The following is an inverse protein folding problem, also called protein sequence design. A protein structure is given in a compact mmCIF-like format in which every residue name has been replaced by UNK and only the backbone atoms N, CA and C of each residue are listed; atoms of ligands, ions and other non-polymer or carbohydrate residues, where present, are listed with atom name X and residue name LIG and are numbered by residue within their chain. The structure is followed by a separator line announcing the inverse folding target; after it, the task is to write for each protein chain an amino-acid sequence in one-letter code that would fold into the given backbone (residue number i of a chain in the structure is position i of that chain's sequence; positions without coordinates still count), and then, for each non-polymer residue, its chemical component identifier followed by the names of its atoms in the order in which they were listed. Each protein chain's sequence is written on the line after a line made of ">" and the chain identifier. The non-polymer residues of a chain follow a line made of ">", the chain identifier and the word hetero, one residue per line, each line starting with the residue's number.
data_IF_610583626328
#
_entry.id   IF_610583626328
#
_cell.length_a   1.000
_cell.length_b   1.000
_cell.length_c   1.000
_cell.angle_alpha   90.00
_cell.angle_beta   90.00
_cell.angle_gamma   90.00
#
_symmetry.space_group_name_H-M   'P 1'
#
loop_
_entity.id
_entity.type
_entity.pdbx_description
1 polymer ?
#
# COMPACT_ATOMS: atom_id res chain seq x y z
N UNK A 1 12.40 -8.67 29.15
CA UNK A 1 11.41 -7.58 28.60
C UNK A 1 11.14 -7.80 26.92
N UNK A 2 12.62 -7.13 26.34
CA UNK A 2 12.34 -7.04 24.91
C UNK A 2 12.79 -8.29 23.94
N UNK A 3 14.05 -9.85 24.77
CA UNK A 3 13.66 -11.28 24.64
C UNK A 3 12.48 -11.85 24.56
N UNK A 4 11.44 -11.48 25.69
CA UNK A 4 10.10 -12.00 25.98
C UNK A 4 8.89 -11.88 24.66
N UNK A 5 9.29 -10.31 24.30
CA UNK A 5 8.43 -9.94 22.86
C UNK A 5 9.15 -10.58 21.41
N UNK A 6 10.33 -11.41 21.83
CA UNK A 6 11.25 -11.60 20.55
C UNK A 6 12.13 -10.54 19.38
N UNK A 7 12.07 -8.98 20.31
CA UNK A 7 12.67 -8.15 19.52
C UNK A 7 14.61 -8.13 19.55
N UNK A 8 15.05 -8.06 18.36
CA UNK A 8 16.51 -8.07 17.92
C UNK A 8 17.61 -7.05 19.09
N UNK A 9 16.71 -6.21 20.10
CA UNK A 9 17.49 -5.38 20.86
C UNK A 9 16.85 -4.34 21.66
N UNK A 10 17.36 -3.98 22.57
CA UNK A 10 16.61 -2.32 23.03
C UNK A 10 16.62 -0.84 22.19
N UNK A 11 16.15 -0.58 21.79
CA UNK A 11 16.50 1.29 21.22
C UNK A 11 17.12 2.15 22.33
N UNK A 12 18.30 2.63 21.81
CA UNK A 12 19.17 3.21 22.49
C UNK A 12 18.58 4.78 22.87
N UNK A 13 18.11 5.16 22.64
CA UNK A 13 16.92 6.20 22.53
C UNK A 13 15.36 6.12 22.62
N UNK A 14 14.73 6.45 24.12
CA UNK A 14 13.69 6.07 24.50
C UNK A 14 12.81 7.46 23.81
N UNK A 15 13.24 8.73 23.07
CA UNK A 15 12.32 9.79 22.70
C UNK A 15 12.33 9.18 21.48
N UNK A 16 13.25 8.81 20.86
CA UNK A 16 13.13 8.06 19.25
C UNK A 16 12.31 6.90 19.06
N UNK A 17 12.18 6.32 20.06
CA UNK A 17 11.62 4.88 20.29
C UNK A 17 9.77 5.09 20.21
N UNK A 18 9.82 6.45 21.28
CA UNK A 18 8.08 6.50 21.26
C UNK A 18 7.75 7.60 20.29
N UNK A 19 8.45 8.29 19.34
CA UNK A 19 8.27 9.53 18.76
C UNK A 19 8.43 8.80 16.86
N UNK A 20 8.99 7.87 16.80
CA UNK A 20 9.08 7.47 15.43
C UNK A 20 8.35 6.99 14.45
N UNK A 21 7.71 7.61 13.52
CA UNK A 21 6.89 6.94 12.46
C UNK A 21 7.73 6.24 11.25
N UNK A 22 9.19 6.10 11.19
CA UNK A 22 9.61 5.73 10.34
C UNK A 22 9.46 4.52 9.63
N UNK A 23 9.29 3.42 10.63
CA UNK A 23 8.49 2.24 10.09
C UNK A 23 7.36 1.96 9.57
N UNK A 24 6.27 3.40 9.73
CA UNK A 24 5.03 3.29 9.51
C UNK A 24 4.81 3.76 7.87
N UNK A 25 5.99 4.88 7.49
CA UNK A 25 6.40 5.59 6.36
C UNK A 25 7.04 4.31 5.50
N UNK A 26 8.28 3.70 5.94
CA UNK A 26 8.44 2.41 4.91
C UNK A 26 7.63 1.94 4.86
N UNK A 27 6.60 0.93 5.32
CA UNK A 27 5.70 0.29 4.90
C UNK A 27 5.17 0.56 4.32
N UNK A 28 4.57 1.89 4.17
CA UNK A 28 3.45 2.33 3.24
C UNK A 28 4.16 2.53 2.04
N UNK A 29 5.92 2.66 1.84
CA UNK A 29 6.48 3.10 0.61
C UNK A 29 6.90 1.75 -0.23
N UNK A 30 6.90 0.79 0.65
CA UNK A 30 6.84 -0.70 -0.09
C UNK A 30 6.01 -1.09 -0.66
N UNK A 31 4.67 -1.13 -0.09
CA UNK A 31 3.05 -1.22 -0.13
C UNK A 31 2.92 -0.56 -1.48
N UNK A 32 3.24 0.91 -1.63
CA UNK A 32 2.46 1.59 -2.84
C UNK A 32 3.36 0.82 -4.14
N UNK A 33 4.77 0.52 -3.89
CA UNK A 33 5.67 -0.30 -4.62
C UNK A 33 4.78 -1.42 -5.04
N UNK A 34 3.80 -2.26 -4.78
CA UNK A 34 3.50 -3.52 -4.79
C UNK A 34 2.39 -3.41 -5.60
N UNK A 35 1.63 -2.32 -5.39
CA UNK A 35 0.57 -2.10 -6.08
C UNK A 35 0.59 -1.17 -7.47
N UNK A 36 2.04 -0.37 -7.90
CA UNK A 36 1.96 -0.19 -9.43
C UNK A 36 2.29 -1.46 -10.52
N UNK A 37 1.36 -1.05 -10.88
CA UNK A 37 1.48 -2.05 -12.32
C UNK A 37 2.58 -2.43 -12.95
N UNK A 38 3.61 -3.31 -13.72
CA UNK A 38 4.47 -3.15 -14.35
C UNK A 38 4.50 -2.97 -15.63
N UNK A 39 3.49 -3.49 -16.15
CA UNK A 39 2.88 -3.39 -17.76
C UNK A 39 1.38 -3.49 -17.67
N UNK A 40 1.05 -2.14 -17.71
CA UNK A 40 -0.75 -2.10 -18.22
C UNK A 40 -0.85 -1.70 -19.42
N UNK A 41 -0.10 -1.44 -20.42
CA UNK A 41 -0.47 -1.07 -21.63
C UNK A 41 -0.48 -2.37 -22.99
N UNK A 42 -2.07 -2.24 -23.57
CA UNK A 42 -2.37 -2.60 -24.35
C UNK A 42 -1.80 -3.10 -25.76
N UNK A 43 -0.99 -1.79 -25.98
CA UNK A 43 -0.37 -1.81 -26.81
C UNK A 43 1.06 -3.11 -27.17
N UNK A 44 1.53 -3.24 -26.02
CA UNK A 44 2.67 -4.44 -25.79
C UNK A 44 1.41 -5.44 -24.93
N UNK A 45 1.08 -6.00 -25.85
CA UNK A 45 0.35 -7.57 -26.09
C UNK A 45 1.14 -8.72 -25.69
N UNK A 46 2.05 -8.58 -24.53
CA UNK A 46 3.11 -9.64 -24.38
C UNK A 46 2.67 -10.85 -23.58
N UNK A 47 1.33 -10.37 -23.02
CA UNK A 47 0.36 -11.45 -22.07
C UNK A 47 -1.02 -11.17 -21.50
N UNK A 48 -1.67 -12.37 -22.37
CA UNK A 48 -3.07 -12.37 -22.42
C UNK A 48 -3.51 -12.29 -20.71
N UNK A 49 -4.41 -11.83 -20.13
CA UNK A 49 -5.10 -12.22 -19.13
C UNK A 49 -5.86 -13.07 -18.77
N UNK A 50 -6.32 -13.84 -18.18
CA UNK A 50 -7.35 -15.18 -17.75
C UNK A 50 -8.64 -14.34 -18.19
N UNK A 51 -9.43 -15.16 -18.00
CA UNK A 51 -11.26 -14.60 -18.74
C UNK A 51 -12.17 -14.33 -17.06
N UNK A 52 -11.07 -14.82 -16.01
CA UNK A 52 -11.33 -14.85 -14.87
C UNK A 52 -11.44 -13.36 -13.96
N UNK A 53 -10.38 -12.66 -14.83
CA UNK A 53 -9.78 -11.27 -14.50
C UNK A 53 -10.28 -10.47 -15.62
N UNK A 54 -11.12 -10.46 -16.81
CA UNK A 54 -11.15 -9.68 -17.25
C UNK A 54 -13.03 -10.24 -18.34
N UNK A 55 -13.58 -8.78 -18.43
CA UNK A 55 -14.63 -8.64 -19.28
C UNK A 55 -14.55 -8.54 -20.51
N UNK A 56 -14.88 -9.69 -21.38
CA UNK A 56 -15.49 -9.58 -22.63
C UNK A 56 -16.44 -8.82 -23.26
N UNK A 57 -16.89 -8.32 -24.29
CA UNK A 57 -18.29 -8.08 -24.27
C UNK A 57 -18.56 -9.50 -25.47
N UNK A 58 -19.78 -9.85 -25.59
CA UNK A 58 -20.45 -10.72 -26.56
C UNK A 58 -20.50 -10.61 -27.80
N UNK A 59 -20.37 -9.16 -28.28
CA UNK A 59 -20.41 -8.52 -29.58
C UNK A 59 -19.05 -8.41 -30.17
N UNK A 60 -17.97 -8.29 -28.94
CA UNK A 60 -16.13 -8.12 -29.61
C UNK A 60 -15.41 -9.19 -28.34
N UNK A 61 -15.21 -10.55 -29.14
CA UNK A 61 -14.57 -11.27 -28.60
C UNK A 61 -13.05 -11.66 -28.46
N UNK A 62 -12.70 -10.46 -29.26
CA UNK A 62 -11.15 -10.26 -28.90
C UNK A 62 -10.71 -8.74 -28.48
N UNK A 63 -11.92 -8.23 -27.89
CA UNK A 63 -11.47 -6.96 -27.12
C UNK A 63 -11.76 -7.57 -25.71
N UNK A 64 -10.68 -7.82 -25.14
CA UNK A 64 -10.84 -8.05 -23.55
C UNK A 64 -10.68 -7.09 -22.49
N UNK A 65 -11.30 -6.58 -21.93
CA UNK A 65 -11.24 -5.70 -20.80
C UNK A 65 -10.22 -5.84 -19.13
N UNK A 66 -9.26 -5.33 -18.84
CA UNK A 66 -8.85 -5.68 -17.89
C UNK A 66 -9.21 -5.00 -16.42
N UNK A 67 -9.88 -5.67 -16.13
CA UNK A 67 -10.93 -4.82 -14.82
C UNK A 67 -10.15 -4.80 -13.77
N UNK A 68 -9.16 -6.14 -13.51
CA UNK A 68 -8.56 -6.20 -12.41
C UNK A 68 -7.31 -5.27 -12.46
N UNK A 69 -6.33 -4.88 -13.58
CA UNK A 69 -5.65 -4.39 -13.60
C UNK A 69 -6.24 -2.45 -13.67
N UNK A 70 -6.92 -2.16 -13.76
CA UNK A 70 -8.00 -1.07 -13.63
C UNK A 70 -7.78 -0.30 -11.59
N UNK A 71 -8.63 -1.76 -11.30
CA UNK A 71 -9.02 -1.90 -9.88
C UNK A 71 -7.41 -1.85 -9.16
N UNK A 72 -5.99 -2.18 -9.59
CA UNK A 72 -4.62 -2.18 -8.85
C UNK A 72 -4.43 -1.07 -9.18
N UNK A 73 -4.56 -0.43 -10.15
CA UNK A 73 -4.42 1.33 -10.28
C UNK A 73 -5.06 1.81 -9.43
N UNK A 74 -6.51 1.84 -9.73
CA UNK A 74 -7.09 2.41 -8.57
C UNK A 74 -6.94 2.25 -7.08
N UNK A 75 -6.42 1.29 -6.25
CA UNK A 75 -5.82 0.71 -5.35
C UNK A 75 -4.29 1.44 -5.27
N UNK A 76 -3.46 1.88 -5.95
CA UNK A 76 -2.09 2.23 -5.90
C UNK A 76 -2.19 3.73 -5.61
N UNK A 77 -3.09 4.35 -6.50
CA UNK A 77 -3.96 6.01 -6.17
C UNK A 77 -4.19 6.00 -4.80
N UNK A 78 -5.38 5.59 -4.30
CA UNK A 78 -5.36 4.82 -2.75
C UNK A 78 -4.62 5.32 -1.77
N UNK A 79 -3.50 4.07 -2.25
CA UNK A 79 -2.15 3.89 -1.34
C UNK A 79 -1.21 5.40 -1.38
N UNK A 80 -1.03 6.00 -2.64
CA UNK A 80 -0.05 6.86 -2.48
C UNK A 80 -0.74 8.27 -2.30
N UNK A 81 -2.04 8.17 -2.14
CA UNK A 81 -2.02 9.65 -1.32
C UNK A 81 -2.48 9.76 -0.03
N UNK A 82 -2.70 8.09 0.82
CA UNK A 82 -2.57 7.58 2.15
C UNK A 82 -0.42 8.39 2.57
N UNK A 83 0.73 7.54 1.55
CA UNK A 83 2.06 8.00 1.89
C UNK A 83 1.68 9.53 1.83
N UNK A 84 1.50 10.16 0.90
CA UNK A 84 1.79 11.79 0.78
C UNK A 84 1.37 12.55 1.94
N UNK A 85 -0.39 11.80 2.35
CA UNK A 85 -0.67 12.37 3.80
C UNK A 85 -0.19 12.25 5.20
N UNK A 86 0.87 10.76 5.01
CA UNK A 86 1.30 10.79 6.43
C UNK A 86 2.58 11.26 6.32
N UNK A 87 4.02 11.31 4.96
CA UNK A 87 4.69 12.15 4.86
C UNK A 87 4.43 13.96 5.16
N UNK A 88 3.27 14.58 4.76
CA UNK A 88 3.14 15.67 5.03
C UNK A 88 3.05 15.82 6.72
N UNK A 89 2.47 14.99 7.48
CA UNK A 89 1.67 15.16 9.04
C UNK A 89 3.56 14.94 9.55
N UNK A 90 4.31 14.19 9.28
CA UNK A 90 5.49 13.72 9.67
C UNK A 90 6.52 15.35 9.58
N UNK A 91 6.68 15.58 8.39
CA UNK A 91 7.13 16.97 7.95
C UNK A 91 6.98 18.08 9.07
N UNK A 92 5.88 18.24 9.82
CA UNK A 92 4.91 19.02 10.59
C UNK A 92 6.04 19.13 11.84
N UNK A 93 6.45 18.20 12.67
CA UNK A 93 6.57 17.29 13.73
C UNK A 93 5.43 17.30 15.20
N UNK A 94 5.88 16.79 16.03
CA UNK A 94 4.79 16.00 16.11
C UNK A 94 3.71 15.79 17.23
N UNK A 95 3.15 16.25 17.23
CA UNK A 95 1.58 16.26 18.29
C UNK A 95 1.44 14.16 18.05
N UNK A 96 1.21 13.69 19.25
CA UNK A 96 1.27 12.38 19.16
C UNK A 96 0.03 11.39 18.61
N UNK A 97 -0.69 12.30 18.89
CA UNK A 97 -2.51 12.25 17.26
C UNK A 97 -2.34 11.80 16.32
N UNK A 98 -1.06 12.58 15.50
CA UNK A 98 -0.91 12.14 14.33
C UNK A 98 -0.38 10.96 13.81
N UNK A 99 0.43 10.60 14.76
CA UNK A 99 1.11 8.84 15.02
C UNK A 99 -0.25 8.18 15.38
N UNK A 100 -1.07 8.37 15.84
CA UNK A 100 -2.46 7.48 16.19
C UNK A 100 -3.35 7.62 15.15
N UNK A 101 -3.04 8.97 13.88
CA UNK A 101 -3.55 8.37 12.43
C UNK A 101 -3.01 7.25 11.58
N UNK A 102 -1.76 7.05 11.82
CA UNK A 102 -0.98 6.61 11.02
C UNK A 102 -1.13 4.97 11.15
N UNK A 103 -1.65 4.57 12.61
CA UNK A 103 -1.86 3.22 12.99
C UNK A 103 -3.55 3.10 12.65
N UNK A 104 -4.27 4.05 12.33
CA UNK A 104 -5.66 3.90 11.33
C UNK A 104 -5.27 3.57 10.36
N UNK A 105 -4.60 4.70 9.55
CA UNK A 105 -4.22 3.76 8.24
C UNK A 105 -3.89 2.85 7.85
N UNK A 106 -3.11 2.37 8.68
CA UNK A 106 -2.25 0.75 8.45
C UNK A 106 -3.07 -0.21 8.69
N UNK A 107 -3.86 -0.22 9.84
CA UNK A 107 -4.74 -1.50 10.55
C UNK A 107 -5.90 -1.32 8.91
N UNK A 108 -6.23 0.02 8.60
CA UNK A 108 -7.36 -0.33 7.41
C UNK A 108 -6.48 -0.97 6.21
N UNK A 109 -5.12 -1.42 6.41
CA UNK A 109 -4.78 -1.47 5.03
C UNK A 109 -4.99 -3.18 5.43
N UNK A 110 -3.74 -3.66 6.69
CA UNK A 110 -3.87 -5.00 7.13
C UNK A 110 -5.05 -5.67 6.95
N UNK A 111 -6.21 -4.99 7.44
CA UNK A 111 -7.28 -5.91 7.17
C UNK A 111 -7.76 -6.37 5.58
N UNK A 112 -7.44 -4.85 4.73
CA UNK A 112 -7.26 -5.16 3.25
C UNK A 112 -6.79 -5.90 2.17
N UNK A 113 -5.33 -6.13 3.12
CA UNK A 113 -5.01 -7.23 2.55
C UNK A 113 -5.41 -7.97 2.32
N UNK A 114 -6.50 -8.86 3.51
CA UNK A 114 -7.12 -10.08 3.78
C UNK A 114 -8.36 -9.98 2.32
N UNK A 115 -8.89 -9.21 1.97
CA UNK A 115 -10.04 -9.26 0.96
C UNK A 115 -9.79 -8.78 -0.15
N UNK A 116 -8.11 -9.25 -0.32
CA UNK A 116 -7.48 -9.75 -2.16
C UNK A 116 -7.43 -11.01 -2.45
#
# INVERSE_FOLDING_TARGET
>A
MAEDLGSTGLLRDPMAAVGDGDFVTEFLQWDTYLFVPKYPFPEFSFISMANAYSSGSSFMPYKKNSNGLALFIGKAGRALGHLAGLMMAQQGLLSRDEISQGWHVFWSRSIFLREC
#
